data_IF_298150485371
#
_entry.id   IF_298150485371
#
_cell.length_a   1.000
_cell.length_b   1.000
_cell.length_c   1.000
_cell.angle_alpha   90.00
_cell.angle_beta   90.00
_cell.angle_gamma   90.00
#
_symmetry.space_group_name_H-M   'P 1'
#
loop_
_entity.id
_entity.type
_entity.pdbx_description
1 polymer ?
#
# COMPACT_ATOMS: atom_id res chain seq x y z
N UNK A 1 -25.37 -7.67 -3.45
CA UNK A 1 -24.01 -7.18 -2.74
C UNK A 1 -23.41 -8.32 -1.70
N UNK A 2 -22.41 -9.05 -2.38
CA UNK A 2 -22.19 -9.43 -1.49
C UNK A 2 -20.91 -8.54 -0.24
N UNK A 3 -21.07 -9.37 0.96
CA UNK A 3 -20.11 -9.05 1.77
C UNK A 3 -19.08 -9.67 2.08
N UNK A 4 -17.88 -9.79 2.22
CA UNK A 4 -16.70 -10.38 2.39
C UNK A 4 -15.92 -10.41 3.67
N UNK A 5 -15.44 -11.61 4.13
CA UNK A 5 -14.78 -11.61 5.11
C UNK A 5 -13.45 -11.32 5.21
N UNK A 6 -12.63 -10.48 6.00
CA UNK A 6 -11.18 -10.02 5.38
C UNK A 6 -10.43 -11.86 5.91
N UNK A 7 -10.59 -12.76 5.94
CA UNK A 7 -10.39 -14.14 6.43
C UNK A 7 -9.45 -14.52 5.10
N UNK A 8 -10.05 -14.09 4.07
CA UNK A 8 -9.99 -14.61 2.79
C UNK A 8 -8.87 -13.43 2.00
N UNK A 9 -8.14 -12.48 2.90
CA UNK A 9 -7.09 -11.27 2.28
C UNK A 9 -5.75 -12.08 2.40
N UNK A 10 -5.38 -11.61 1.02
CA UNK A 10 -3.81 -12.52 0.91
C UNK A 10 -3.30 -11.04 0.43
N UNK A 11 -1.75 -10.67 0.92
CA UNK A 11 -0.82 -9.80 0.28
C UNK A 11 0.85 -11.07 0.07
N UNK A 12 1.12 -10.50 -1.42
CA UNK A 12 1.83 -11.11 -1.66
C UNK A 12 3.15 -10.04 -1.87
N UNK A 13 4.45 -9.88 -1.59
CA UNK A 13 5.38 -8.68 -1.51
C UNK A 13 6.70 -9.47 -2.69
N UNK A 14 6.75 -9.11 -3.63
CA UNK A 14 8.02 -9.92 -4.21
C UNK A 14 8.07 -10.83 -5.03
N UNK A 15 6.99 -11.36 -5.13
CA UNK A 15 6.32 -12.38 -5.71
C UNK A 15 5.89 -13.79 -4.89
N UNK A 16 6.44 -13.51 -3.11
CA UNK A 16 6.04 -13.99 -1.87
C UNK A 16 4.87 -13.57 -1.59
N UNK A 17 4.47 -14.97 -0.83
CA UNK A 17 3.36 -14.56 0.05
C UNK A 17 3.75 -13.86 1.50
N UNK A 18 3.12 -12.58 2.53
CA UNK A 18 3.69 -11.97 3.59
C UNK A 18 2.96 -13.70 4.67
N UNK A 19 3.81 -13.91 5.27
CA UNK A 19 3.14 -15.26 6.18
C UNK A 19 2.28 -14.06 7.35
N UNK A 20 1.54 -15.25 8.24
CA UNK A 20 0.91 -14.31 9.27
C UNK A 20 1.01 -13.61 9.20
N UNK A 21 -0.06 -12.58 8.28
CA UNK A 21 -0.55 -11.09 7.86
C UNK A 21 -1.94 -10.89 8.97
N UNK A 22 -2.02 -10.64 9.90
CA UNK A 22 -3.22 -10.11 11.04
C UNK A 22 -4.20 -9.02 10.44
N UNK A 23 -3.66 -8.06 9.59
CA UNK A 23 -4.41 -7.14 8.52
C UNK A 23 -3.88 -6.45 7.62
N UNK A 24 -4.26 -5.48 6.66
CA UNK A 24 -3.71 -4.84 6.14
C UNK A 24 -4.61 -3.55 5.67
N UNK A 25 -4.02 -2.83 5.28
CA UNK A 25 -4.91 -1.29 4.65
C UNK A 25 -4.54 -0.68 3.88
N UNK A 26 -5.32 -0.45 2.79
CA UNK A 26 -4.41 0.42 1.34
C UNK A 26 -5.43 1.93 1.70
N UNK A 27 -4.41 2.74 1.15
CA UNK A 27 -5.31 4.60 1.48
C UNK A 27 -4.99 5.11 -0.16
N UNK A 28 -5.88 5.30 -1.26
CA UNK A 28 -5.45 5.92 -2.07
C UNK A 28 -6.08 7.23 -2.11
N UNK A 29 -5.46 8.49 -2.03
CA UNK A 29 -5.79 9.93 -2.26
C UNK A 29 -5.25 10.61 -3.48
N UNK A 30 -6.53 11.49 -3.92
CA UNK A 30 -6.26 12.00 -4.99
C UNK A 30 -6.11 13.52 -4.64
N UNK A 31 -4.96 14.57 -5.16
CA UNK A 31 -4.96 15.68 -4.84
C UNK A 31 -5.31 16.60 -5.65
N UNK A 32 -6.61 17.53 -5.92
CA UNK A 32 -7.42 18.20 -6.85
C UNK A 32 -6.85 19.59 -6.55
N UNK A 33 -7.05 20.37 -7.32
CA UNK A 33 -7.39 21.95 -7.23
C UNK A 33 -8.57 22.48 -7.82
N UNK A 34 -8.81 23.51 -7.33
CA UNK A 34 -10.07 24.47 -7.77
C UNK A 34 -9.54 24.82 -9.47
N UNK A 35 -10.66 24.59 -10.43
CA UNK A 35 -10.52 25.08 -11.69
C UNK A 35 -11.87 25.75 -12.27
N UNK A 36 -12.17 26.12 -11.37
CA UNK A 36 -13.31 26.95 -11.52
C UNK A 36 -12.65 28.50 -12.66
N UNK A 37 -13.93 28.77 -13.14
CA UNK A 37 -13.34 30.34 -13.92
C UNK A 37 -14.41 30.94 -13.77
N UNK A 38 -13.68 32.15 -13.40
CA UNK A 38 -15.26 33.73 -13.25
C UNK A 38 -16.18 33.52 -14.74
N UNK A 39 -15.72 33.04 -16.17
CA UNK A 39 -16.87 32.45 -16.94
C UNK A 39 -17.60 31.36 -16.72
N UNK A 40 -17.72 30.62 -15.60
CA UNK A 40 -18.03 29.34 -15.62
C UNK A 40 -19.74 29.42 -16.71
N UNK A 41 -19.78 28.75 -17.35
CA UNK A 41 -21.03 27.89 -18.62
C UNK A 41 -22.23 27.99 -17.49
N UNK A 42 -23.67 28.04 -17.96
CA UNK A 42 -24.49 28.14 -17.25
C UNK A 42 -24.90 26.71 -17.44
N UNK A 43 -24.40 25.84 -18.08
CA UNK A 43 -24.41 24.58 -18.05
C UNK A 43 -23.89 23.78 -16.70
N UNK A 44 -23.22 24.48 -15.85
CA UNK A 44 -22.56 24.17 -14.73
C UNK A 44 -23.06 24.64 -13.48
N UNK A 45 -24.05 24.96 -13.62
CA UNK A 45 -24.96 25.69 -13.06
C UNK A 45 -24.57 26.24 -11.57
N UNK A 46 -23.46 26.79 -11.47
CA UNK A 46 -22.80 27.27 -10.09
C UNK A 46 -22.09 25.92 -9.97
N UNK A 47 -21.82 24.97 -10.03
CA UNK A 47 -20.97 23.93 -9.36
C UNK A 47 -19.87 24.23 -9.67
N UNK A 48 -19.06 24.05 -8.31
CA UNK A 48 -17.42 24.01 -8.76
C UNK A 48 -16.70 23.26 -9.58
N UNK A 49 -15.71 23.22 -9.87
CA UNK A 49 -15.00 22.28 -11.28
C UNK A 49 -13.55 22.57 -10.55
N UNK A 50 -13.29 20.70 -9.92
CA UNK A 50 -12.46 20.16 -9.61
C UNK A 50 -11.41 19.46 -10.55
N UNK A 51 -9.76 19.41 -10.61
CA UNK A 51 -9.04 19.05 -11.81
C UNK A 51 -8.54 17.84 -10.74
N UNK A 52 -8.16 16.87 -10.53
CA UNK A 52 -7.44 16.33 -10.16
C UNK A 52 -5.88 16.30 -10.87
N UNK A 53 -4.96 16.16 -9.79
CA UNK A 53 -3.43 16.68 -10.22
C UNK A 53 -2.33 15.78 -10.10
N UNK A 54 -2.95 15.04 -9.45
CA UNK A 54 -2.01 13.51 -8.66
C UNK A 54 -2.72 12.69 -7.83
N UNK A 55 -1.80 12.05 -7.88
CA UNK A 55 -2.57 10.42 -7.23
C UNK A 55 -1.27 9.72 -6.21
N UNK A 56 -1.91 9.56 -4.74
CA UNK A 56 -1.26 8.69 -4.53
C UNK A 56 -1.28 7.84 -3.73
N UNK A 57 -0.74 6.86 -3.02
CA UNK A 57 -1.10 5.45 -2.16
C UNK A 57 -0.36 5.14 -1.66
N UNK A 58 -0.82 4.76 -0.55
CA UNK A 58 -0.25 3.88 0.87
C UNK A 58 -0.66 2.67 0.90
N UNK A 59 -0.21 1.72 1.68
CA UNK A 59 0.00 0.30 2.14
C UNK A 59 0.24 0.33 3.88
N UNK A 60 -0.17 0.02 4.85
CA UNK A 60 0.14 -0.74 5.83
C UNK A 60 -0.26 -1.86 6.15
N UNK A 61 0.79 -3.05 6.35
CA UNK A 61 0.56 -4.19 6.87
C UNK A 61 1.04 -4.57 7.91
N UNK A 62 0.13 -4.99 8.91
CA UNK A 62 0.56 -5.58 10.42
C UNK A 62 0.45 -7.55 10.23
N UNK A 63 1.66 -7.45 10.69
CA UNK A 63 1.40 -9.31 11.04
C UNK A 63 2.34 -10.16 12.00
N UNK A 64 2.36 -11.17 11.86
CA UNK A 64 2.92 -11.68 13.25
C UNK A 64 4.82 -12.42 12.86
N UNK A 65 5.29 -12.21 13.19
CA UNK A 65 6.91 -12.29 12.47
C UNK A 65 6.82 -13.67 12.51
N UNK A 66 7.56 -13.86 11.38
CA UNK A 66 8.03 -15.37 10.97
C UNK A 66 9.27 -15.19 10.23
N UNK A 67 10.66 -16.30 10.68
CA UNK A 67 11.51 -15.86 10.25
C UNK A 67 12.36 -16.79 8.63
N UNK A 68 10.76 -17.29 7.97
CA UNK A 68 11.29 -18.37 7.02
C UNK A 68 11.76 -17.34 5.73
N UNK A 69 13.05 -18.06 5.39
CA UNK A 69 14.10 -16.80 4.52
C UNK A 69 13.51 -16.38 2.82
N UNK A 70 11.69 -16.85 2.56
CA UNK A 70 11.65 -17.23 1.71
C UNK A 70 9.63 -16.57 1.49
N UNK A 71 9.34 -15.78 2.62
CA UNK A 71 8.40 -15.17 2.81
C UNK A 71 8.13 -13.53 2.94
N UNK A 72 7.38 -12.70 2.08
CA UNK A 72 7.30 -11.58 1.45
C UNK A 72 7.60 -10.68 2.91
N UNK A 73 7.69 -10.77 4.10
CA UNK A 73 8.11 -10.15 5.39
C UNK A 73 9.72 -9.92 4.97
N UNK A 74 10.59 -11.30 4.64
CA UNK A 74 11.81 -11.08 3.99
C UNK A 74 12.16 -9.76 3.33
N UNK A 75 11.55 -9.69 2.04
CA UNK A 75 11.50 -8.46 0.87
C UNK A 75 11.16 -7.56 1.34
N UNK A 76 10.24 -7.33 2.21
CA UNK A 76 9.77 -6.08 2.63
C UNK A 76 11.14 -5.05 3.68
N UNK A 77 11.70 -6.16 4.30
CA UNK A 77 12.55 -5.96 5.42
C UNK A 77 13.86 -5.50 4.55
N UNK A 78 14.43 -6.17 3.17
CA UNK A 78 15.37 -6.04 2.87
C UNK A 78 15.22 -5.23 2.14
N UNK A 79 13.72 -4.23 1.43
CA UNK A 79 13.52 -3.27 1.02
C UNK A 79 13.88 -1.70 1.61
N UNK A 80 13.61 -1.78 3.00
CA UNK A 80 14.02 -0.55 3.72
C UNK A 80 15.32 -0.41 4.03
N UNK A 81 16.21 -1.71 3.89
CA UNK A 81 17.38 -1.82 4.28
C UNK A 81 17.95 -2.28 2.94
N UNK A 82 17.75 -1.84 2.29
CA UNK A 82 18.51 -1.73 0.95
C UNK A 82 19.77 -0.79 0.44
N UNK A 83 21.17 -1.13 -0.38
CA UNK A 83 22.33 -0.32 -0.61
C UNK A 83 21.78 1.37 -0.46
N UNK A 84 22.46 1.58 -0.37
CA UNK A 84 22.56 3.40 -1.12
C UNK A 84 22.12 3.25 -2.51
N UNK A 85 22.82 2.45 -2.64
CA UNK A 85 22.48 2.48 -4.48
C UNK A 85 21.12 2.39 -4.97
N UNK A 86 20.99 1.36 -4.57
CA UNK A 86 19.34 1.59 -4.33
C UNK A 86 18.50 1.78 -4.04
N UNK A 87 18.84 3.14 -2.72
CA UNK A 87 18.25 3.85 -2.45
C UNK A 87 18.05 4.92 -3.52
N UNK A 88 18.97 5.53 -4.14
CA UNK A 88 18.88 6.66 -4.67
C UNK A 88 18.56 6.31 -6.51
N UNK A 89 18.30 5.17 -6.89
CA UNK A 89 17.39 4.78 -7.88
C UNK A 89 15.91 4.51 -7.38
N UNK A 90 15.33 4.81 -6.58
CA UNK A 90 14.30 4.39 -5.64
C UNK A 90 13.72 3.08 -5.81
N UNK A 91 14.39 1.93 -5.58
CA UNK A 91 14.37 0.42 -5.98
C UNK A 91 13.25 0.46 -5.04
N UNK A 92 11.79 -0.37 -5.62
CA UNK A 92 10.76 -0.89 -5.21
C UNK A 92 10.75 -2.01 -5.04
N UNK A 93 9.90 -2.59 -4.49
CA UNK A 93 9.37 -3.77 -4.32
C UNK A 93 7.49 -4.11 -4.99
N UNK A 94 7.81 -5.30 -5.48
CA UNK A 94 6.00 -5.12 -6.01
C UNK A 94 5.20 -5.53 -5.25
N UNK A 95 4.17 -5.27 -4.85
CA UNK A 95 3.07 -5.90 -3.96
C UNK A 95 2.13 -6.15 -4.58
N UNK A 96 1.35 -7.07 -4.16
CA UNK A 96 -0.32 -7.54 -4.61
C UNK A 96 -0.94 -7.60 -3.32
N UNK A 97 -1.95 -7.21 -3.34
CA UNK A 97 -2.81 -7.57 -1.93
C UNK A 97 -4.43 -7.93 -2.31
N UNK A 98 -5.07 -8.96 -1.85
CA UNK A 98 -6.16 -9.50 -2.57
C UNK A 98 -7.14 -9.66 -1.69
N UNK A 99 -8.20 -8.55 -1.34
CA UNK A 99 -9.36 -8.75 -0.48
C UNK A 99 -10.88 -8.83 -0.98
N UNK A 100 -11.88 -9.42 -0.71
CA UNK A 100 -12.78 -9.96 -1.37
C UNK A 100 -13.35 -9.60 -2.83
N UNK A 101 -12.16 -10.01 -3.90
CA UNK A 101 -12.34 -10.15 -4.99
C UNK A 101 -11.82 -9.16 -5.75
N UNK A 102 -10.99 -8.29 -5.14
CA UNK A 102 -10.40 -7.72 -5.55
C UNK A 102 -8.89 -7.44 -5.74
N UNK A 103 -7.87 -7.50 -6.70
CA UNK A 103 -6.72 -7.02 -6.55
C UNK A 103 -5.99 -5.91 -6.33
N UNK A 104 -5.05 -5.31 -5.64
CA UNK A 104 -4.47 -3.80 -5.88
C UNK A 104 -2.85 -4.45 -5.74
N UNK A 105 -2.73 -3.78 -7.20
CA UNK A 105 -1.28 -4.18 -6.86
C UNK A 105 -0.41 -2.86 -7.72
N UNK A 106 0.53 -3.38 -7.35
CA UNK A 106 1.82 -2.06 -8.03
C UNK A 106 3.17 -1.88 -7.35
N UNK A 107 4.57 -1.12 -7.39
CA UNK A 107 5.24 -1.45 -7.00
C UNK A 107 5.05 -0.09 -5.69
N UNK A 108 5.94 -0.30 -4.49
CA UNK A 108 5.60 0.07 -2.95
C UNK A 108 7.17 0.25 -2.70
N UNK A 109 7.39 1.48 -2.00
CA UNK A 109 8.90 1.68 -1.08
C UNK A 109 8.32 1.36 0.24
N UNK A 110 8.87 0.45 0.68
CA UNK A 110 9.08 0.55 2.49
C UNK A 110 9.31 1.80 2.85
N UNK A 111 8.77 2.50 3.76
CA UNK A 111 9.29 3.42 4.37
C UNK A 111 9.24 3.55 5.66
N UNK A 112 8.63 2.14 6.50
CA UNK A 112 9.16 2.16 8.09
C UNK A 112 8.38 0.84 8.30
N UNK A 113 8.91 0.45 9.21
CA UNK A 113 9.25 -0.75 9.97
C UNK A 113 9.29 -1.01 11.33
N UNK A 114 8.29 -1.57 12.32
CA UNK A 114 8.59 -1.51 13.48
C UNK A 114 8.22 -3.20 13.92
N UNK A 115 8.85 -3.29 15.10
CA UNK A 115 8.87 -4.54 15.75
C UNK A 115 8.64 -4.24 17.09
N UNK A 116 7.95 -5.43 17.68
CA UNK A 116 7.35 -5.41 18.76
C UNK A 116 7.52 -6.53 19.45
N UNK A 117 8.11 -6.24 20.47
CA UNK A 117 8.39 -8.00 21.34
C UNK A 117 7.47 -7.78 22.74
N UNK A 118 6.54 -8.78 23.04
CA UNK A 118 6.48 -8.75 24.47
C UNK A 118 6.22 -10.00 25.11
N UNK A 119 6.95 -10.29 26.33
CA UNK A 119 6.84 -11.50 27.15
C UNK A 119 6.25 -12.57 27.09
N UNK A 120 5.46 -11.97 27.08
CA UNK A 120 4.10 -13.18 27.06
C UNK A 120 2.97 -13.86 25.28
N UNK A 121 3.80 -12.73 24.54
CA UNK A 121 3.09 -13.02 23.31
C UNK A 121 4.01 -13.18 22.08
N UNK A 122 2.94 -13.06 21.25
CA UNK A 122 4.36 -13.45 19.83
C UNK A 122 4.64 -12.02 19.40
N UNK A 123 6.08 -12.22 18.40
CA UNK A 123 6.54 -10.94 17.90
C UNK A 123 5.76 -10.79 17.00
N UNK A 124 5.90 -9.26 16.75
CA UNK A 124 4.46 -8.42 15.90
C UNK A 124 5.40 -7.23 15.02
N UNK A 125 5.24 -7.31 13.75
CA UNK A 125 5.90 -6.68 13.17
C UNK A 125 4.87 -5.50 12.10
N UNK A 126 5.31 -4.60 12.22
CA UNK A 126 4.04 -3.69 11.09
C UNK A 126 5.04 -2.92 9.74
N UNK A 127 4.49 -2.77 8.45
CA UNK A 127 5.55 -2.66 7.54
C UNK A 127 4.55 -1.13 7.03
N UNK A 128 5.11 -0.06 6.98
CA UNK A 128 4.14 1.06 6.61
C UNK A 128 5.30 1.53 4.44
N UNK A 129 4.43 1.24 3.53
CA UNK A 129 4.71 1.75 2.54
C UNK A 129 4.29 2.42 1.83
N UNK A 130 4.65 3.12 0.74
CA UNK A 130 4.29 4.51 -0.18
C UNK A 130 4.26 3.49 -1.54
N UNK A 131 3.31 4.27 -2.45
CA UNK A 131 3.36 3.68 -3.87
C UNK A 131 4.30 4.26 -4.86
N UNK A 132 5.15 3.61 -5.55
CA UNK A 132 5.40 3.84 -6.46
C UNK A 132 5.13 4.19 -7.68
N UNK A 133 4.38 5.52 -8.39
CA UNK A 133 3.72 4.83 -9.89
C UNK A 133 2.83 4.12 -9.41
N UNK A 134 1.54 3.66 -10.72
CA UNK A 134 0.20 3.48 -10.61
C UNK A 134 -0.06 2.41 -9.97
N UNK A 135 -1.27 2.63 -9.35
CA UNK A 135 -2.10 1.28 -8.16
C UNK A 135 -2.43 1.13 -9.85
N UNK A 136 -2.94 -0.72 -9.56
CA UNK A 136 -3.69 -1.32 -10.45
C UNK A 136 -4.86 -2.05 -9.42
N UNK A 137 -6.26 -1.61 -9.77
CA UNK A 137 -7.15 -2.60 -9.38
C UNK A 137 -8.10 -3.11 -10.26
N UNK A 138 -8.19 -4.39 -9.85
CA UNK A 138 -8.67 -5.07 -10.61
C UNK A 138 -9.54 -6.38 -10.08
#
# INVERSE_FOLDING_TARGET
MATHTGHSGVVTVGGNAVAEVKDFSIEVTANTVDATTLNASAADAGWTKTKVTNRSWSVSINCFFDDAASNGQDDMSNNINQSATAMLANAGVSISCEAGGDTFAGQVLITSMSESVSGDGLVEVSFTATGLGALTIS
#
